data_IF_550076657323
#
_entry.id   IF_550076657323
#
_cell.length_a   1.000
_cell.length_b   1.000
_cell.length_c   1.000
_cell.angle_alpha   90.00
_cell.angle_beta   90.00
_cell.angle_gamma   90.00
#
_symmetry.space_group_name_H-M   'P 1'
#
loop_
_entity.id
_entity.type
_entity.pdbx_description
1 polymer ?
#
# COMPACT_ATOMS: atom_id res chain seq x y z
N UNK A 1 30.41 2.45 26.53
CA UNK A 1 30.18 2.56 25.20
C UNK A 1 28.34 2.44 24.60
N UNK A 2 27.88 2.66 25.83
CA UNK A 2 26.06 2.89 25.85
C UNK A 2 25.53 3.84 25.23
N UNK A 3 26.28 5.92 25.14
CA UNK A 3 26.26 6.94 24.87
C UNK A 3 25.84 7.26 23.26
N UNK A 4 26.34 6.29 22.59
CA UNK A 4 26.13 6.25 20.89
C UNK A 4 24.67 5.90 20.30
N UNK A 5 24.62 4.73 21.25
CA UNK A 5 22.77 3.69 20.64
C UNK A 5 21.74 5.01 21.50
N UNK A 6 22.10 5.87 22.47
CA UNK A 6 21.03 6.55 22.44
C UNK A 6 20.74 8.04 21.70
N UNK A 7 22.00 8.25 21.27
CA UNK A 7 21.88 9.21 20.21
C UNK A 7 21.37 9.18 19.18
N UNK A 8 21.73 7.75 18.36
CA UNK A 8 21.06 7.60 17.41
C UNK A 8 19.10 7.20 17.31
N UNK A 9 18.77 7.00 18.63
CA UNK A 9 17.35 6.52 18.73
C UNK A 9 16.74 7.78 19.08
N UNK A 10 17.40 8.75 18.91
CA UNK A 10 16.52 10.46 19.07
C UNK A 10 16.28 10.98 17.60
N UNK A 11 17.30 10.71 16.75
CA UNK A 11 17.67 11.08 15.28
C UNK A 11 16.95 10.38 14.45
N UNK A 12 16.12 8.72 14.49
CA UNK A 12 15.50 7.92 14.15
C UNK A 12 13.91 8.90 14.39
N UNK A 13 13.76 8.95 15.73
CA UNK A 13 12.38 9.39 16.10
C UNK A 13 12.13 10.80 15.71
N UNK A 14 13.28 11.83 15.85
CA UNK A 14 13.07 13.45 15.34
C UNK A 14 12.41 12.91 13.65
N UNK A 15 13.44 12.26 12.85
CA UNK A 15 13.19 12.04 11.65
C UNK A 15 11.66 10.90 11.22
N UNK A 16 11.45 10.53 12.08
CA UNK A 16 9.80 10.07 12.29
C UNK A 16 9.03 11.35 12.59
N UNK A 17 8.87 12.14 12.93
CA UNK A 17 8.45 13.08 13.18
C UNK A 17 8.28 14.17 12.63
N UNK A 18 9.02 14.81 11.68
CA UNK A 18 9.44 15.78 10.53
C UNK A 18 8.64 14.61 9.17
N UNK A 19 8.53 13.54 9.44
CA UNK A 19 7.57 12.92 8.11
C UNK A 19 6.59 12.54 8.50
N UNK A 20 6.15 12.90 9.93
CA UNK A 20 4.66 12.58 10.08
C UNK A 20 4.32 14.02 9.47
N UNK A 21 4.71 15.06 9.88
CA UNK A 21 4.52 16.82 9.76
C UNK A 21 4.78 16.97 8.31
N UNK A 22 5.26 16.81 7.53
CA UNK A 22 5.12 16.65 5.75
C UNK A 22 4.09 15.93 5.52
N UNK A 23 3.76 14.86 5.93
CA UNK A 23 2.37 14.28 5.52
C UNK A 23 1.26 14.92 6.00
N UNK A 24 1.19 15.69 7.22
CA UNK A 24 -0.35 16.21 7.77
C UNK A 24 -0.17 17.61 6.80
N UNK A 25 1.05 18.31 6.51
CA UNK A 25 0.60 19.37 6.03
C UNK A 25 0.37 19.51 4.30
N UNK A 26 0.68 18.39 3.38
CA UNK A 26 0.52 17.81 2.59
C UNK A 26 -0.59 16.90 2.24
N UNK A 27 -1.73 16.60 3.39
CA UNK A 27 -2.21 15.27 3.21
C UNK A 27 -3.42 15.57 1.96
N UNK A 28 -3.51 16.96 1.60
CA UNK A 28 -4.66 17.43 0.79
C UNK A 28 -4.12 17.97 -0.61
N UNK A 29 -2.59 17.67 -0.78
CA UNK A 29 -2.00 18.18 -1.83
C UNK A 29 -1.66 16.77 -2.68
N UNK A 30 -2.20 15.95 -3.55
CA UNK A 30 -1.76 14.95 -3.53
C UNK A 30 -0.65 14.81 -5.00
N UNK A 31 -0.97 16.22 -5.47
CA UNK A 31 0.48 16.90 -6.23
C UNK A 31 1.54 16.80 -6.12
N UNK A 32 2.05 17.27 -4.56
CA UNK A 32 2.98 17.41 -3.56
C UNK A 32 4.00 15.71 -3.69
N UNK A 33 3.53 15.01 -4.27
CA UNK A 33 3.98 13.17 -4.07
C UNK A 33 4.83 13.37 -5.67
N UNK A 34 3.99 14.19 -6.59
CA UNK A 34 4.28 13.81 -8.00
C UNK A 34 5.87 14.18 -8.26
N UNK A 35 6.72 13.52 -9.11
CA UNK A 35 7.58 13.61 -9.93
C UNK A 35 9.07 13.48 -8.84
N UNK A 36 8.70 13.63 -7.27
CA UNK A 36 9.76 13.59 -6.26
C UNK A 36 10.32 12.43 -6.06
N UNK A 37 9.82 11.27 -6.37
CA UNK A 37 9.85 9.90 -6.03
C UNK A 37 9.51 9.26 -4.43
N UNK A 38 8.81 10.35 -3.85
CA UNK A 38 8.26 10.26 -2.48
C UNK A 38 6.77 9.82 -2.43
N UNK A 39 6.75 8.86 -1.39
CA UNK A 39 5.14 8.41 -1.49
C UNK A 39 4.70 8.62 -0.08
N UNK A 40 3.65 8.70 0.31
CA UNK A 40 2.92 9.38 1.29
C UNK A 40 2.90 8.22 2.20
N UNK A 41 3.25 8.88 3.59
CA UNK A 41 3.64 7.32 5.01
C UNK A 41 2.54 6.74 4.97
N UNK A 42 1.53 7.15 4.56
CA UNK A 42 0.64 6.32 5.15
C UNK A 42 -0.04 4.86 4.18
N UNK A 43 0.60 5.25 2.33
CA UNK A 43 0.72 4.42 1.93
C UNK A 43 2.18 3.43 1.42
N UNK A 44 2.95 4.10 1.87
CA UNK A 44 4.59 3.51 2.50
C UNK A 44 4.43 2.62 3.75
N UNK A 45 3.24 2.81 4.83
CA UNK A 45 3.30 2.53 5.76
C UNK A 45 2.57 0.48 5.31
N UNK A 46 1.32 0.75 4.23
CA UNK A 46 0.73 -0.37 3.88
C UNK A 46 1.39 -1.79 3.22
N UNK A 47 3.16 -0.54 2.56
CA UNK A 47 4.11 -1.78 1.81
C UNK A 47 4.54 -3.03 2.15
N UNK A 48 4.59 -2.06 4.30
CA UNK A 48 5.69 -3.28 4.44
C UNK A 48 4.76 -4.31 5.39
N UNK A 49 3.27 -4.40 5.46
CA UNK A 49 3.06 -5.64 5.51
C UNK A 49 2.34 -6.75 4.51
N UNK A 50 2.81 -6.72 3.59
CA UNK A 50 2.62 -7.97 2.21
C UNK A 50 1.39 -9.03 2.61
N UNK A 51 0.95 -9.43 3.72
CA UNK A 51 0.47 -10.17 3.85
C UNK A 51 -1.11 -9.35 4.26
N UNK A 52 -1.05 -8.41 4.88
CA UNK A 52 -2.22 -7.70 4.74
C UNK A 52 -2.88 -7.06 3.40
N UNK A 53 -1.54 -6.61 2.19
CA UNK A 53 -1.84 -6.41 1.09
C UNK A 53 -2.64 -7.46 0.75
N UNK A 54 -2.38 -8.55 0.51
CA UNK A 54 -3.24 -9.87 0.43
C UNK A 54 -4.33 -10.11 -0.05
N UNK A 55 -4.62 -10.05 1.87
CA UNK A 55 -6.17 -10.15 2.40
C UNK A 55 -6.98 -9.34 2.09
N UNK A 56 -6.24 -8.09 1.90
CA UNK A 56 -7.42 -6.97 1.26
C UNK A 56 -7.79 -7.27 -0.53
N UNK A 57 -6.74 -7.53 -1.07
CA UNK A 57 -7.02 -7.65 -2.41
C UNK A 57 -7.59 -9.44 -2.18
N UNK A 58 -8.08 -10.32 -1.55
CA UNK A 58 -8.46 -11.27 -1.90
C UNK A 58 -10.26 -10.61 -1.72
N UNK A 59 -10.13 -10.00 -0.14
CA UNK A 59 -11.71 -9.03 0.10
C UNK A 59 -12.48 -8.47 -1.02
N UNK A 60 -11.50 -7.97 -2.12
CA UNK A 60 -12.01 -7.33 -3.17
C UNK A 60 -12.17 -8.52 -4.46
N UNK A 61 -11.46 -9.23 -4.72
CA UNK A 61 -11.28 -10.35 -5.91
C UNK A 61 -12.53 -11.16 -5.62
N UNK A 62 -12.44 -12.08 -4.48
CA UNK A 62 -13.94 -13.13 -4.41
C UNK A 62 -15.21 -12.64 -4.77
N UNK A 63 -15.61 -11.35 -4.15
CA UNK A 63 -17.04 -11.16 -4.37
C UNK A 63 -17.40 -10.36 -6.14
N UNK A 64 -16.03 -9.94 -6.32
CA UNK A 64 -15.63 -9.53 -7.71
C UNK A 64 -15.80 -10.81 -8.61
N UNK A 65 -15.44 -12.42 -8.68
CA UNK A 65 -15.51 -13.11 -9.37
C UNK A 65 -16.83 -14.03 -9.02
N UNK A 66 -17.51 -14.17 -7.84
CA UNK A 66 -18.59 -14.78 -7.69
C UNK A 66 -19.60 -13.56 -8.41
N UNK A 67 -19.72 -12.27 -8.19
CA UNK A 67 -20.52 -11.09 -9.35
C UNK A 67 -20.52 -11.61 -10.97
N UNK A 68 -18.87 -11.86 -11.31
CA UNK A 68 -19.04 -12.15 -12.78
C UNK A 68 -19.87 -13.07 -12.94
N UNK A 69 -19.43 -14.47 -11.99
CA UNK A 69 -20.04 -15.53 -12.78
C UNK A 69 -21.56 -16.15 -12.74
N UNK A 70 -22.05 -14.86 -11.68
CA UNK A 70 -23.84 -14.61 -11.48
C UNK A 70 -23.87 -13.72 -13.13
N UNK A 71 -23.80 -12.81 -13.00
CA UNK A 71 -24.28 -11.78 -13.98
C UNK A 71 -24.11 -12.47 -15.71
N UNK A 72 -24.61 -11.94 -16.09
CA UNK A 72 -25.29 -12.21 -17.81
C UNK A 72 -25.43 -10.88 -18.90
N UNK A 73 -25.20 -9.64 -17.98
CA UNK A 73 -25.11 -8.45 -18.46
C UNK A 73 -23.59 -8.34 -18.63
N UNK A 74 -23.09 -7.85 -19.64
CA UNK A 74 -22.36 -7.46 -19.93
C UNK A 74 -21.48 -6.21 -19.79
N UNK A 75 -22.59 -5.05 -19.58
CA UNK A 75 -22.62 -3.50 -19.11
C UNK A 75 -22.49 -3.92 -17.64
N UNK A 76 -22.63 -4.85 -16.70
CA UNK A 76 -22.76 -5.26 -15.46
C UNK A 76 -21.29 -5.60 -14.90
N UNK A 77 -20.81 -6.67 -16.00
CA UNK A 77 -19.62 -7.46 -15.82
C UNK A 77 -18.19 -6.26 -16.17
N UNK A 78 -18.38 -5.62 -17.43
CA UNK A 78 -17.70 -4.39 -17.45
C UNK A 78 -17.35 -3.35 -16.52
N UNK A 79 -18.72 -3.23 -15.21
CA UNK A 79 -18.20 -2.12 -14.25
C UNK A 79 -17.60 -2.34 -13.08
N UNK A 80 -17.17 -3.97 -13.03
CA UNK A 80 -16.50 -4.78 -12.02
C UNK A 80 -15.07 -5.34 -12.75
N UNK A 81 -14.57 -4.56 -13.67
CA UNK A 81 -12.88 -4.39 -14.42
C UNK A 81 -12.68 -3.35 -13.43
N UNK A 82 -12.81 -2.40 -12.85
CA UNK A 82 -11.96 -1.70 -11.78
C UNK A 82 -11.72 -2.44 -10.85
N UNK A 83 -12.75 -2.86 -10.31
CA UNK A 83 -12.19 -3.19 -8.65
C UNK A 83 -11.43 -4.52 -8.92
N UNK A 84 -11.70 -5.00 -10.25
CA UNK A 84 -11.00 -6.64 -10.29
C UNK A 84 -9.21 -6.23 -10.69
N UNK A 85 -8.75 -5.13 -11.98
CA UNK A 85 -7.71 -4.67 -11.72
C UNK A 85 -6.66 -4.34 -10.42
N UNK A 86 -8.02 -3.68 -9.65
CA UNK A 86 -7.23 -2.84 -8.00
C UNK A 86 -6.86 -4.39 -7.41
N UNK A 87 -7.59 -5.13 -7.19
CA UNK A 87 -7.57 -6.57 -6.78
C UNK A 87 -6.38 -7.29 -6.76
N UNK A 88 -6.52 -7.49 -7.87
CA UNK A 88 -5.29 -8.16 -8.94
C UNK A 88 -3.88 -7.85 -8.74
N UNK A 89 -3.74 -5.96 -8.49
CA UNK A 89 -2.71 -5.35 -8.19
C UNK A 89 -2.17 -5.56 -7.03
N UNK A 90 -3.26 -5.43 -6.14
CA UNK A 90 -2.77 -5.47 -4.41
C UNK A 90 -2.29 -7.11 -4.14
N UNK A 91 -2.67 -8.37 -4.97
CA UNK A 91 -2.73 -9.28 -4.85
C UNK A 91 -0.95 -9.40 -5.16
N UNK A 92 -1.25 -9.35 -6.54
CA UNK A 92 0.34 -9.37 -7.18
C UNK A 92 1.65 -8.72 -6.49
N UNK A 93 1.30 -7.38 -6.18
CA UNK A 93 2.16 -6.54 -5.32
C UNK A 93 2.58 -7.31 -4.05
N UNK A 94 2.03 -7.62 -3.25
CA UNK A 94 1.96 -8.64 -2.13
C UNK A 94 2.50 -10.06 -2.01
N UNK A 95 2.12 -10.46 -3.62
CA UNK A 95 3.28 -11.58 -4.05
C UNK A 95 4.61 -11.24 -3.86
N UNK A 96 4.78 -9.97 -4.60
CA UNK A 96 5.96 -10.00 -4.89
C UNK A 96 7.13 -9.78 -3.82
N UNK A 97 6.63 -8.91 -3.28
CA UNK A 97 7.05 -8.42 -2.12
C UNK A 97 7.24 -9.44 -0.66
N UNK A 98 6.75 -10.70 -0.68
CA UNK A 98 6.99 -11.66 -0.32
C UNK A 98 8.03 -12.40 -0.39
N UNK A 99 8.34 -12.64 -1.77
CA UNK A 99 9.04 -13.16 -2.48
C UNK A 99 10.49 -12.72 -2.47
N UNK A 100 10.84 -11.14 -2.21
CA UNK A 100 12.05 -10.24 -1.85
C UNK A 100 12.30 -9.96 -0.35
N UNK A 101 11.33 -10.15 0.42
CA UNK A 101 11.87 -10.65 1.61
C UNK A 101 12.67 -11.74 1.82
N UNK A 102 12.12 -12.86 1.22
CA UNK A 102 12.22 -14.22 1.01
C UNK A 102 13.68 -14.25 0.80
N UNK A 103 14.16 -13.22 -0.30
CA UNK A 103 15.10 -13.46 -1.07
C UNK A 103 16.63 -12.93 -0.19
N UNK A 104 16.40 -11.79 0.87
CA UNK A 104 17.00 -10.99 1.62
C UNK A 104 17.21 -11.91 2.90
#
# INVERSE_FOLDING_TARGET
>A
MKKSNESNKNDEFEKQLNDLKEWEENQYNPGYYIGTGRISKPIKGISKYPIMQLIIGLIIVIPTIIEIINNTDVLNIISFAVPAIIGFSLIYGGIIKLINIRKN
#
